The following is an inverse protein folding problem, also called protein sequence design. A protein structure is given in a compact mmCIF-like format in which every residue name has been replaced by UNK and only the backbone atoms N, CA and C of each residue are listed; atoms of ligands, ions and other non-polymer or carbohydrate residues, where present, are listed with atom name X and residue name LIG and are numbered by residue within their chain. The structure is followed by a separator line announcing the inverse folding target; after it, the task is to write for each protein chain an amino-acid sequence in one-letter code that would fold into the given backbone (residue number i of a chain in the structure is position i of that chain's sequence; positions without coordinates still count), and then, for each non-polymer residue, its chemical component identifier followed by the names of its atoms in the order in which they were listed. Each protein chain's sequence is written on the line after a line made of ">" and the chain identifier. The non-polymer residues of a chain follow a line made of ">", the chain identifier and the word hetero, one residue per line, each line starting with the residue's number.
data_IF_209811132065
#
_entry.id   IF_209811132065
#
_cell.length_a   1.000
_cell.length_b   1.000
_cell.length_c   1.000
_cell.angle_alpha   90.00
_cell.angle_beta   90.00
_cell.angle_gamma   90.00
#
_symmetry.space_group_name_H-M   'P 1'
#
loop_
_entity.id
_entity.type
_entity.pdbx_description
1 polymer ?
#
# COMPACT_ATOMS: atom_id res chain seq x y z
N UNK A 1 -27.48 0.60 6.98
CA UNK A 1 -26.82 1.66 7.32
C UNK A 1 -25.70 1.94 5.75
N UNK A 2 -25.52 1.42 4.96
CA UNK A 2 -25.15 1.23 3.64
C UNK A 2 -26.21 2.38 2.31
N UNK A 3 -27.37 2.10 3.02
CA UNK A 3 -28.61 3.00 2.13
C UNK A 3 -28.83 4.36 2.57
N UNK A 4 -28.45 4.62 3.68
CA UNK A 4 -28.48 6.03 4.68
C UNK A 4 -27.26 6.77 4.78
N UNK A 5 -26.31 6.55 3.97
CA UNK A 5 -24.91 7.66 3.83
C UNK A 5 -24.52 7.24 2.59
N UNK A 6 -23.42 8.51 2.54
CA UNK A 6 -23.27 8.40 0.67
C UNK A 6 -21.34 7.74 0.23
N UNK A 7 -20.82 7.27 2.26
CA UNK A 7 -19.71 6.85 1.98
C UNK A 7 -19.43 5.82 3.14
N UNK A 8 -19.23 4.82 3.19
CA UNK A 8 -18.85 3.42 4.53
C UNK A 8 -17.20 3.78 4.23
N UNK A 9 -16.96 4.12 5.52
CA UNK A 9 -15.50 4.44 6.16
C UNK A 9 -15.16 3.25 7.02
N UNK A 10 -14.34 2.32 6.98
CA UNK A 10 -14.15 1.11 7.74
C UNK A 10 -12.44 0.96 8.07
N UNK A 11 -11.99 0.43 9.40
CA UNK A 11 -11.16 0.22 9.55
C UNK A 11 -11.12 -1.30 9.99
N UNK A 12 -12.05 -2.06 9.92
CA UNK A 12 -11.95 -3.36 10.33
C UNK A 12 -11.88 -4.77 9.71
N UNK A 13 -10.42 -4.67 9.94
CA UNK A 13 -9.43 -6.30 9.56
C UNK A 13 -9.50 -7.18 10.44
N UNK A 14 -9.02 -8.43 10.09
CA UNK A 14 -8.61 -8.45 8.41
C UNK A 14 -9.57 -8.28 7.90
N UNK A 15 -9.18 -7.45 6.68
CA UNK A 15 -10.85 -7.39 5.65
C UNK A 15 -11.08 -8.98 4.75
N UNK A 16 -10.08 -9.88 4.21
CA UNK A 16 -10.34 -11.35 4.23
C UNK A 16 -11.94 -11.74 5.11
N UNK A 17 -11.49 -11.48 6.23
CA UNK A 17 -12.19 -12.46 7.25
C UNK A 17 -13.99 -11.44 7.14
N UNK A 18 -13.98 -9.95 6.94
CA UNK A 18 -15.34 -9.17 7.49
C UNK A 18 -15.26 -7.82 6.79
N UNK A 19 -14.37 -8.13 5.74
CA UNK A 19 -15.08 -7.01 4.73
C UNK A 19 -15.69 -7.24 3.67
N UNK A 20 -15.97 -8.65 3.16
CA UNK A 20 -16.64 -8.80 1.59
C UNK A 20 -17.84 -8.27 1.92
N UNK A 21 -18.54 -8.67 2.68
CA UNK A 21 -20.41 -8.43 3.47
C UNK A 21 -20.51 -7.05 3.43
N UNK A 22 -19.23 -6.08 3.54
CA UNK A 22 -20.09 -4.37 3.65
C UNK A 22 -19.64 -4.15 2.28
N UNK A 23 -18.19 -4.62 1.59
CA UNK A 23 -18.04 -4.22 0.13
C UNK A 23 -19.64 -4.38 -0.50
N UNK A 24 -19.98 -5.96 -0.30
CA UNK A 24 -20.99 -6.80 -1.38
C UNK A 24 -22.69 -5.41 -0.98
N UNK A 25 -22.62 -4.85 0.54
CA UNK A 25 -23.76 -4.41 0.36
C UNK A 25 -23.74 -2.61 -0.03
N UNK A 26 -22.28 -1.97 0.60
CA UNK A 26 -21.89 -1.14 -0.72
C UNK A 26 -22.22 -0.44 -2.02
N UNK A 27 -21.99 -2.22 -2.42
CA UNK A 27 -22.33 -2.26 -4.36
C UNK A 27 -24.07 -2.20 -4.46
N UNK A 28 -24.30 -3.30 -3.95
CA UNK A 28 -25.96 -3.24 -3.74
C UNK A 28 -26.84 -2.01 -3.56
N UNK A 29 -26.09 -0.94 -2.09
CA UNK A 29 -26.87 0.14 -1.89
C UNK A 29 -27.09 1.41 -2.91
N UNK A 30 -25.65 1.12 -3.50
CA UNK A 30 -24.45 2.16 -5.08
C UNK A 30 -24.06 3.20 -3.40
N UNK A 31 -23.29 2.86 -2.64
CA UNK A 31 -23.03 3.41 -1.69
C UNK A 31 -21.48 3.64 -1.98
N UNK A 32 -20.92 4.88 -1.86
CA UNK A 32 -19.03 4.92 -1.92
C UNK A 32 -19.05 4.21 -0.72
N UNK A 33 -17.66 3.84 -0.46
CA UNK A 33 -16.55 3.02 0.19
C UNK A 33 -14.71 3.35 0.27
N UNK A 34 -14.49 3.24 1.18
CA UNK A 34 -12.95 3.44 1.76
C UNK A 34 -12.72 2.70 2.76
N UNK A 35 -11.21 1.69 2.52
CA UNK A 35 -10.59 1.50 3.55
C UNK A 35 -8.94 1.63 3.80
N UNK A 36 -8.75 0.72 4.66
CA UNK A 36 -7.30 0.24 5.06
C UNK A 36 -6.85 -1.06 5.05
N UNK A 37 -7.01 -1.62 3.89
CA UNK A 37 -6.69 -3.03 3.38
C UNK A 37 -5.33 -2.98 2.79
N UNK A 38 -4.53 -3.79 3.84
CA UNK A 38 -2.97 -4.22 3.08
C UNK A 38 -2.97 -5.76 2.47
N UNK A 39 -4.61 -6.07 2.53
CA UNK A 39 -4.45 -7.57 1.83
C UNK A 39 -4.90 -7.74 0.13
N UNK A 40 -3.50 -7.76 -0.43
CA UNK A 40 -3.84 -7.54 -2.02
C UNK A 40 -4.77 -8.94 -2.40
N UNK A 41 -4.19 -10.35 -2.13
CA UNK A 41 -5.29 -11.16 -2.61
C UNK A 41 -6.77 -10.88 -2.24
N UNK A 42 -7.10 -10.12 -1.38
CA UNK A 42 -8.62 -9.63 -0.57
C UNK A 42 -9.15 -8.55 -1.65
N UNK A 43 -8.09 -7.80 -1.74
CA UNK A 43 -8.56 -6.68 -2.59
C UNK A 43 -8.61 -7.47 -4.43
N UNK A 44 -8.01 -7.94 -4.88
CA UNK A 44 -8.02 -8.97 -6.44
C UNK A 44 -9.07 -9.37 -6.35
N UNK A 45 -9.82 -10.26 -4.78
CA UNK A 45 -11.38 -10.72 -5.13
C UNK A 45 -12.06 -9.59 -4.97
N UNK A 46 -12.68 -8.66 -4.75
CA UNK A 46 -12.85 -7.76 -4.33
C UNK A 46 -13.08 -6.45 -6.09
N UNK A 47 -11.82 -6.44 -6.79
CA UNK A 47 -11.73 -6.00 -8.18
C UNK A 47 -12.76 -7.47 -9.17
N UNK A 48 -12.80 -8.68 -8.84
CA UNK A 48 -13.00 -9.60 -9.57
C UNK A 48 -13.97 -9.88 -10.22
N UNK A 49 -15.10 -9.75 -8.30
CA UNK A 49 -16.27 -9.70 -8.11
C UNK A 49 -17.25 -8.26 -8.32
N UNK A 50 -16.53 -7.40 -8.70
CA UNK A 50 -17.42 -5.79 -8.15
C UNK A 50 -17.22 -4.86 -8.85
N UNK A 51 -15.83 -5.04 -9.98
CA UNK A 51 -14.91 -3.83 -10.75
C UNK A 51 -16.51 -3.50 -11.36
N UNK A 52 -16.42 -4.51 -12.25
CA UNK A 52 -17.76 -3.59 -13.46
C UNK A 52 -19.12 -3.28 -12.48
N UNK A 53 -19.75 -4.17 -11.67
CA UNK A 53 -21.10 -3.55 -10.92
C UNK A 53 -20.72 -2.49 -10.56
N UNK A 54 -19.77 -2.34 -9.74
CA UNK A 54 -19.26 -0.74 -8.94
C UNK A 54 -19.35 0.56 -10.34
N UNK A 55 -18.19 0.04 -11.47
CA UNK A 55 -18.91 0.66 -12.59
C UNK A 55 -20.24 1.41 -12.80
N UNK A 56 -20.71 0.08 -13.24
CA UNK A 56 -22.33 0.59 -13.92
C UNK A 56 -22.86 0.70 -12.52
N UNK A 57 -22.86 1.33 -11.54
CA UNK A 57 -23.76 2.07 -9.93
C UNK A 57 -22.90 2.91 -10.48
N UNK A 58 -21.84 3.79 -10.69
CA UNK A 58 -21.38 4.97 -10.74
C UNK A 58 -20.94 5.14 -9.28
N UNK A 59 -20.28 3.99 -8.44
CA UNK A 59 -19.93 4.08 -7.40
C UNK A 59 -18.28 3.99 -7.33
N UNK A 60 -17.24 4.73 -6.23
CA UNK A 60 -16.16 4.23 -6.02
C UNK A 60 -16.23 3.55 -5.12
N UNK A 61 -15.21 3.00 -4.93
CA UNK A 61 -14.21 1.36 -4.20
C UNK A 61 -13.30 1.68 -3.86
N UNK A 62 -12.75 1.92 -2.93
CA UNK A 62 -11.01 2.90 -2.71
C UNK A 62 -10.46 1.82 -1.79
N UNK A 63 -9.55 0.66 -1.99
CA UNK A 63 -8.90 0.44 -1.09
C UNK A 63 -7.53 1.15 -0.61
N UNK A 64 -7.07 0.93 0.35
CA UNK A 64 -5.57 1.45 0.85
C UNK A 64 -5.41 2.35 1.24
N UNK A 65 -6.61 3.08 1.76
CA UNK A 65 -6.62 4.87 1.91
C UNK A 65 -5.76 5.36 3.18
N UNK A 66 -4.86 4.68 3.62
CA UNK A 66 -3.95 5.17 4.64
C UNK A 66 -2.68 4.82 4.63
N UNK A 67 -1.75 4.79 5.09
CA UNK A 67 -0.22 4.88 4.99
C UNK A 67 0.37 3.65 4.50
N UNK A 68 -0.85 2.66 4.44
CA UNK A 68 -0.92 1.40 3.37
C UNK A 68 -0.27 1.71 1.88
N UNK A 69 -0.98 2.62 0.98
CA UNK A 69 -0.79 3.20 -0.08
C UNK A 69 -0.48 4.51 -0.19
N UNK A 70 -1.18 5.45 0.38
CA UNK A 70 -1.77 7.13 -0.20
C UNK A 70 -0.13 7.17 -0.17
N UNK A 71 0.79 7.55 1.03
CA UNK A 71 2.15 8.22 0.46
C UNK A 71 2.88 7.70 -0.74
N UNK A 72 2.67 6.68 -1.01
CA UNK A 72 3.68 5.93 -2.12
C UNK A 72 2.54 6.43 -3.40
N UNK A 73 1.31 6.14 -3.51
CA UNK A 73 0.39 6.04 -4.29
C UNK A 73 0.14 7.54 -5.50
N UNK A 74 -0.08 8.57 -4.00
CA UNK A 74 -0.03 10.41 -4.23
C UNK A 74 1.21 10.65 -5.17
N UNK A 75 2.30 10.23 -4.04
CA UNK A 75 3.77 10.08 -4.10
C UNK A 75 3.99 10.29 -5.76
N UNK A 76 3.64 9.32 -6.05
CA UNK A 76 4.43 9.04 -7.85
C UNK A 76 3.38 9.93 -8.24
N UNK A 77 2.00 9.90 -8.77
CA UNK A 77 0.94 10.62 -8.94
C UNK A 77 1.06 12.07 -9.18
N UNK A 78 1.61 12.53 -7.84
CA UNK A 78 2.66 14.25 -8.02
C UNK A 78 4.02 14.22 -8.80
N UNK A 79 4.39 13.36 -8.25
CA UNK A 79 5.82 13.36 -9.11
C UNK A 79 5.77 13.52 -10.91
N UNK A 80 4.47 12.44 -11.23
CA UNK A 80 4.16 12.65 -12.92
C UNK A 80 3.18 13.62 -13.29
N UNK A 81 2.93 14.55 -12.19
CA UNK A 81 1.96 15.70 -12.49
C UNK A 81 3.19 16.92 -12.70
N UNK A 82 4.26 16.53 -12.09
CA UNK A 82 5.32 17.91 -12.14
C UNK A 82 6.28 17.60 -13.05
N UNK A 83 6.30 15.84 -13.48
CA UNK A 83 7.43 15.97 -15.04
C UNK A 83 6.60 15.29 -15.77
N UNK A 84 6.90 16.00 -16.80
CA UNK A 84 6.51 15.87 -18.38
C UNK A 84 6.55 14.84 -18.78
N UNK A 85 7.70 13.81 -18.59
CA UNK A 85 7.88 12.28 -18.62
C UNK A 85 7.54 11.08 -18.68
N UNK A 86 7.14 10.38 -19.57
CA UNK A 86 6.70 9.00 -19.04
C UNK A 86 7.80 7.73 -19.37
N UNK A 87 7.61 7.02 -18.93
CA UNK A 87 8.21 5.37 -18.92
C UNK A 87 9.45 5.87 -17.34
N UNK A 88 9.64 6.97 -16.64
CA UNK A 88 10.41 6.56 -15.55
C UNK A 88 10.54 5.80 -14.51
N UNK A 89 11.95 5.17 -13.95
CA UNK A 89 11.75 4.42 -13.28
C UNK A 89 11.97 4.65 -11.65
N UNK A 90 11.07 5.01 -10.76
CA UNK A 90 11.09 5.65 -9.53
C UNK A 90 10.72 4.57 -8.33
N UNK A 91 12.30 4.77 -7.39
CA UNK A 91 12.87 4.24 -6.43
C UNK A 91 12.12 4.89 -5.01
N UNK A 92 11.30 4.53 -4.43
CA UNK A 92 11.46 5.04 -3.38
C UNK A 92 11.56 4.69 -1.85
N UNK A 93 12.32 5.20 -1.13
CA UNK A 93 13.24 5.32 0.10
C UNK A 93 12.78 5.44 1.14
N UNK A 94 12.07 4.78 1.91
CA UNK A 94 11.61 5.11 3.57
C UNK A 94 13.21 5.47 3.97
N UNK A 95 13.23 6.88 4.43
CA UNK A 95 14.71 7.48 4.73
C UNK A 95 14.19 8.09 6.53
N UNK A 96 12.97 7.63 6.70
CA UNK A 96 13.13 7.84 8.85
C UNK A 96 11.75 7.26 8.47
N UNK A 97 11.40 6.94 9.88
CA UNK A 97 9.97 6.71 10.45
C UNK A 97 10.17 6.32 12.17
N UNK A 98 9.50 6.73 12.67
CA UNK A 98 8.99 6.81 14.14
C UNK A 98 7.67 6.50 14.37
N UNK A 99 7.32 5.39 14.84
CA UNK A 99 5.66 4.41 15.12
C UNK A 99 6.14 3.49 14.79
N UNK A 100 4.64 2.52 15.59
CA UNK A 100 4.70 1.36 15.85
C UNK A 100 3.65 0.68 14.38
N UNK A 101 3.87 -0.75 14.06
CA UNK A 101 2.38 -1.49 13.06
C UNK A 101 1.50 -1.30 14.29
N UNK A 102 0.12 -1.55 13.72
CA UNK A 102 -0.97 -1.72 14.72
C UNK A 102 -0.94 -3.02 14.82
N UNK A 103 -2.03 -3.61 15.94
CA UNK A 103 -2.26 -4.80 16.09
C UNK A 103 -3.15 -5.67 14.85
N UNK A 104 -4.01 -4.85 14.44
CA UNK A 104 -4.69 -4.92 13.04
C UNK A 104 -3.61 -5.46 12.06
N UNK A 105 -2.57 -4.77 11.74
CA UNK A 105 -1.66 -4.76 10.70
C UNK A 105 -0.83 -6.35 10.88
N UNK A 106 -0.40 -6.65 12.06
CA UNK A 106 -0.28 -7.88 12.74
C UNK A 106 -1.22 -8.91 11.72
N UNK A 107 -2.36 -9.06 12.23
CA UNK A 107 -3.56 -9.82 12.44
C UNK A 107 -3.81 -10.15 10.67
N UNK A 108 -3.59 -9.15 10.01
CA UNK A 108 -3.83 -9.03 8.28
C UNK A 108 -2.79 -9.60 7.71
N UNK A 109 -1.46 -9.72 8.02
CA UNK A 109 -0.42 -10.19 7.87
C UNK A 109 -0.32 -11.59 7.83
N UNK A 110 -0.67 -12.24 9.48
CA UNK A 110 -0.54 -13.71 9.68
C UNK A 110 -1.29 -14.19 8.77
N UNK A 111 -3.35 -13.52 8.88
CA UNK A 111 -3.73 -14.04 7.56
C UNK A 111 -3.41 -14.63 6.22
N UNK A 112 -2.94 -12.90 5.52
CA UNK A 112 -1.99 -13.59 4.47
C UNK A 112 -1.30 -14.25 4.20
N UNK A 113 -0.36 -14.65 5.19
CA UNK A 113 0.53 -15.73 5.11
C UNK A 113 -0.35 -17.20 5.43
N UNK A 114 -1.08 -16.93 6.37
CA UNK A 114 -1.64 -18.54 6.46
C UNK A 114 -2.83 -19.07 5.05
N UNK A 115 -3.35 -17.67 4.62
CA UNK A 115 -3.81 -18.33 3.27
C UNK A 115 -2.85 -18.73 2.19
N UNK A 116 -1.75 -17.70 2.35
CA UNK A 116 -0.49 -18.18 0.62
C UNK A 116 -0.01 -19.18 0.93
N UNK A 117 -0.21 -20.09 2.54
CA UNK A 117 0.27 -21.62 2.80
C UNK A 117 -0.96 -22.53 2.43
N UNK A 118 -1.70 -22.10 2.15
CA UNK A 118 -3.00 -22.98 1.97
C UNK A 118 -3.42 -22.86 0.23
N UNK A 119 -3.24 -22.16 -0.14
CA UNK A 119 -3.55 -21.69 -1.55
C UNK A 119 -2.95 -21.07 -2.77
N UNK A 120 -2.11 -21.90 -3.50
CA UNK A 120 -1.26 -21.29 -4.65
C UNK A 120 -1.83 -20.33 -5.21
N UNK A 121 -2.62 -20.23 -5.44
CA UNK A 121 -3.26 -19.15 -6.48
C UNK A 121 -3.09 -17.99 -5.56
N UNK A 122 -3.38 -17.97 -4.24
CA UNK A 122 -3.74 -17.19 -3.35
C UNK A 122 -1.88 -16.76 -3.67
N UNK A 123 -0.87 -17.56 -3.50
CA UNK A 123 0.30 -17.17 -3.30
C UNK A 123 0.90 -16.57 -4.66
N UNK A 124 0.29 -17.04 -5.83
CA UNK A 124 0.55 -16.81 -6.94
C UNK A 124 0.52 -15.03 -7.19
N UNK A 125 -0.80 -14.53 -6.72
CA UNK A 125 -1.11 -13.35 -6.99
C UNK A 125 -0.60 -12.37 -6.35
N UNK A 126 -0.17 -12.65 -4.93
CA UNK A 126 0.48 -11.87 -3.70
C UNK A 126 2.14 -12.12 -4.60
N UNK A 127 2.63 -12.93 -5.36
CA UNK A 127 4.26 -12.81 -6.17
C UNK A 127 3.80 -12.06 -6.89
N UNK A 128 2.99 -12.41 -7.61
CA UNK A 128 3.13 -11.12 -9.43
C UNK A 128 2.93 -9.97 -8.42
N UNK A 129 4.13 -9.23 -9.33
CA UNK A 129 3.76 -7.43 -9.24
C UNK A 129 3.10 -6.37 -9.75
N UNK A 130 2.11 -6.93 -10.52
CA UNK A 130 1.22 -6.88 -11.33
C UNK A 130 -0.41 -7.62 -10.82
N UNK A 131 -0.24 -8.29 -9.58
CA UNK A 131 -1.72 -9.23 -9.41
C UNK A 131 -2.61 -8.30 -9.37
N UNK A 132 -2.87 -6.76 -8.80
CA UNK A 132 -3.76 -6.02 -8.85
C UNK A 132 -4.47 -5.43 -10.36
N UNK A 133 -3.54 -5.49 -11.10
CA UNK A 133 -3.78 -5.36 -12.28
C UNK A 133 -5.42 -5.44 -12.92
N UNK A 134 -5.85 -4.95 -14.11
CA UNK A 134 -6.80 -5.29 -14.99
C UNK A 134 -6.24 -6.61 -15.98
N UNK A 135 -7.39 -7.59 -15.80
CA UNK A 135 -6.53 -8.62 -16.11
C UNK A 135 -6.76 -8.42 -18.22
N UNK A 136 -5.27 -9.37 -18.53
CA UNK A 136 -4.77 -8.83 -19.88
C UNK A 136 -3.47 -8.04 -19.48
N UNK A 137 -3.09 -7.26 -17.99
CA UNK A 137 -2.30 -6.12 -17.73
C UNK A 137 -1.46 -6.44 -16.69
N UNK A 138 -1.12 -7.82 -16.27
CA UNK A 138 -0.84 -8.35 -15.22
C UNK A 138 0.45 -8.66 -15.45
N UNK A 139 1.46 -8.13 -16.53
CA UNK A 139 2.76 -8.55 -16.56
C UNK A 139 3.78 -6.97 -17.13
N UNK A 140 4.71 -7.11 -16.82
CA UNK A 140 5.44 -5.75 -17.18
C UNK A 140 7.54 -5.96 -16.57
N UNK A 141 7.97 -4.74 -16.49
CA UNK A 141 9.09 -5.05 -16.66
C UNK A 141 9.67 -4.76 -15.12
N UNK A 142 8.68 -4.86 -14.07
CA UNK A 142 9.44 -4.32 -12.85
C UNK A 142 9.99 -6.30 -12.50
N UNK A 143 10.25 -6.30 -11.00
CA UNK A 143 10.78 -7.65 -10.48
C UNK A 143 10.21 -7.46 -8.99
N UNK A 144 9.99 -8.55 -8.34
CA UNK A 144 9.39 -9.29 -7.03
C UNK A 144 9.81 -7.95 -6.14
N UNK A 145 9.34 -7.66 -5.21
CA UNK A 145 9.81 -6.93 -4.22
C UNK A 145 10.87 -7.08 -3.22
N UNK A 146 12.25 -6.76 -2.90
CA UNK A 146 12.94 -6.73 -1.84
C UNK A 146 12.67 -7.54 -0.72
N UNK A 147 13.46 -8.63 -0.88
CA UNK A 147 13.40 -9.88 0.30
C UNK A 147 14.31 -9.55 1.17
N UNK A 148 15.68 -9.26 0.79
CA UNK A 148 17.22 -9.15 1.39
C UNK A 148 17.50 -8.21 1.28
N UNK A 149 18.41 -8.01 2.06
CA UNK A 149 19.13 -6.45 2.57
C UNK A 149 20.15 -6.53 1.29
N UNK A 150 20.22 -5.74 0.36
CA UNK A 150 20.90 -5.39 -0.61
C UNK A 150 21.76 -3.92 -0.98
N UNK A 151 23.02 -3.56 -1.61
CA UNK A 151 23.37 -2.40 -2.19
C UNK A 151 22.92 -2.17 -3.14
N UNK A 152 22.13 -1.21 -3.18
CA UNK A 152 21.39 -0.09 -4.42
C UNK A 152 22.22 0.76 -4.95
N UNK A 153 23.05 0.33 -6.50
CA UNK A 153 24.58 0.68 -6.68
C UNK A 153 23.60 2.59 -7.32
N UNK A 154 22.38 2.44 -7.27
CA UNK A 154 22.20 3.90 -8.23
C UNK A 154 22.09 4.58 -6.81
N UNK A 155 21.67 4.69 -5.96
CA UNK A 155 21.52 5.15 -4.76
C UNK A 155 22.65 5.29 -3.59
N UNK A 156 23.13 4.54 -4.17
CA UNK A 156 24.56 4.25 -3.30
C UNK A 156 24.49 4.39 -2.15
N UNK A 157 23.31 3.43 -1.59
CA UNK A 157 23.25 2.73 -0.09
C UNK A 157 22.99 1.52 0.03
N UNK A 158 22.73 0.57 1.05
CA UNK A 158 22.25 0.14 1.35
C UNK A 158 20.82 -0.10 1.99
N UNK A 159 19.82 -1.34 1.44
CA UNK A 159 18.95 -1.11 1.38
C UNK A 159 17.94 -2.38 2.12
N UNK A 160 16.78 -1.90 2.81
CA UNK A 160 16.44 -3.62 3.36
C UNK A 160 14.79 -3.57 3.01
N UNK A 161 14.03 -4.96 2.96
CA UNK A 161 12.55 -5.07 2.54
C UNK A 161 12.05 -4.07 3.51
N UNK A 162 10.77 -3.54 3.03
CA UNK A 162 9.80 -2.46 3.24
C UNK A 162 8.82 -3.10 3.30
N UNK A 163 8.29 -3.45 4.64
CA UNK A 163 6.86 -4.28 4.59
C UNK A 163 6.29 -3.94 3.74
N UNK A 164 5.38 -2.83 3.84
CA UNK A 164 4.18 -2.58 3.12
C UNK A 164 4.39 -2.16 1.36
N UNK A 165 5.90 -2.69 0.58
CA UNK A 165 5.89 -2.53 -0.63
C UNK A 165 4.54 -3.83 -1.30
N UNK A 166 4.69 -4.59 -0.23
CA UNK A 166 3.75 -5.97 -0.97
C UNK A 166 2.62 -5.41 -1.49
N UNK A 167 2.20 -4.34 -0.91
CA UNK A 167 0.68 -3.86 -1.40
C UNK A 167 0.96 -2.72 -2.28
N UNK A 168 1.97 -1.90 -1.57
CA UNK A 168 2.17 0.04 -2.01
C UNK A 168 2.40 0.01 -4.05
N UNK A 169 3.35 -0.85 -3.97
CA UNK A 169 4.07 -1.44 -5.28
C UNK A 169 2.20 -1.72 -6.67
N UNK A 170 1.57 -2.56 -5.44
CA UNK A 170 0.83 -3.11 -6.53
C UNK A 170 -0.53 -1.66 -6.57
N UNK A 171 -1.01 -1.20 -6.03
CA UNK A 171 -1.76 0.11 -5.78
C UNK A 171 -0.60 0.64 -6.56
N UNK A 172 0.62 1.26 -7.05
CA UNK A 172 1.22 2.41 -7.67
C UNK A 172 0.65 1.99 -9.36
N UNK A 173 1.15 0.36 -9.21
CA UNK A 173 1.20 -0.09 -10.77
C UNK A 173 -0.19 0.17 -11.34
N UNK A 174 -1.42 -0.35 -10.28
CA UNK A 174 -2.60 -0.72 -10.61
C UNK A 174 -3.05 0.53 -11.24
N UNK A 175 -2.41 2.08 -10.47
CA UNK A 175 -3.15 3.46 -10.90
C UNK A 175 -2.63 3.38 -12.49
N UNK A 176 -1.45 3.40 -12.59
CA UNK A 176 -0.95 3.48 -13.73
C UNK A 176 -2.02 2.65 -15.18
N UNK A 177 -2.37 1.02 -14.47
CA UNK A 177 -3.15 0.70 -15.55
C UNK A 177 -4.46 0.89 -15.51
N UNK A 178 -4.90 1.34 -14.40
CA UNK A 178 -6.25 2.24 -14.80
C UNK A 178 -6.70 3.56 -15.05
N UNK A 179 -5.15 4.74 -15.47
CA UNK A 179 -5.17 5.58 -16.41
C UNK A 179 -4.63 5.44 -17.73
N UNK A 180 -4.57 4.53 -18.30
CA UNK A 180 -4.36 4.20 -19.41
C UNK A 180 -2.91 4.25 -19.70
N UNK A 181 -2.41 3.63 -18.74
CA UNK A 181 -0.59 3.87 -18.78
C UNK A 181 -0.22 5.09 -18.73
N UNK A 182 -1.01 5.91 -18.24
CA UNK A 182 -0.49 7.73 -17.97
C UNK A 182 1.08 7.58 -18.01
N UNK A 183 1.38 6.95 -16.82
CA UNK A 183 2.88 6.98 -16.65
C UNK A 183 3.82 5.92 -17.33
N UNK A 184 3.42 5.46 -18.54
CA UNK A 184 4.00 4.95 -19.29
C UNK A 184 4.45 3.27 -19.02
N UNK A 185 4.09 2.60 -20.45
CA UNK A 185 3.93 0.88 -20.30
C UNK A 185 5.33 0.31 -19.66
N UNK A 186 6.47 1.35 -19.88
CA UNK A 186 7.87 0.52 -19.04
C UNK A 186 7.99 1.26 -18.09
N UNK A 187 7.01 1.92 -17.57
CA UNK A 187 6.94 2.62 -16.10
C UNK A 187 7.67 1.40 -15.18
N UNK A 188 8.41 1.71 -14.30
CA UNK A 188 9.01 0.74 -13.08
C UNK A 188 9.11 1.79 -11.92
N UNK A 189 8.61 1.17 -10.88
CA UNK A 189 8.63 1.32 -9.48
C UNK A 189 8.89 0.43 -8.30
N UNK A 190 9.84 0.39 -7.53
CA UNK A 190 10.27 -0.32 -6.28
C UNK A 190 10.69 0.61 -5.08
N UNK A 191 10.05 -0.61 -4.09
CA UNK A 191 10.08 0.13 -2.30
C UNK A 191 11.08 -0.62 -1.49
N UNK A 192 11.94 0.07 -0.78
CA UNK A 192 12.91 -0.52 0.10
C UNK A 192 13.28 0.53 1.52
N UNK A 193 13.47 0.63 2.44
CA UNK A 193 13.87 0.79 3.77
C UNK A 193 15.35 1.39 3.37
N UNK A 194 15.55 2.67 2.67
CA UNK A 194 17.08 3.16 3.16
C UNK A 194 18.02 3.10 4.95
N UNK A 195 18.99 2.39 4.68
CA UNK A 195 19.95 1.98 5.74
C UNK A 195 21.37 2.63 5.83
N UNK A 196 21.57 3.19 4.59
CA UNK A 196 22.74 3.95 4.77
C UNK A 196 23.75 3.44 4.01
N UNK A 197 25.56 3.82 4.29
CA UNK A 197 26.61 3.46 3.65
C UNK A 197 27.57 2.47 4.22
N UNK A 198 28.07 1.81 3.86
CA UNK A 198 29.18 0.80 4.49
C UNK A 198 28.96 -0.16 5.40
N UNK A 199 29.44 -1.05 5.77
CA UNK A 199 29.39 -2.11 6.95
C UNK A 199 28.00 -1.46 7.85
N UNK A 200 28.31 -0.70 8.72
CA UNK A 200 26.97 0.35 9.36
C UNK A 200 25.81 0.36 8.39
N UNK A 201 25.71 0.42 7.73
CA UNK A 201 24.46 0.66 6.50
C UNK A 201 24.10 -0.88 6.26
N UNK A 202 24.87 -1.83 5.90
CA UNK A 202 24.55 -3.31 5.78
C UNK A 202 23.87 -3.97 7.24
N UNK A 203 24.44 -3.58 8.17
CA UNK A 203 24.11 -4.39 9.13
C UNK A 203 22.99 -3.68 10.38
N UNK A 204 22.58 -2.04 9.97
CA UNK A 204 21.44 -1.52 10.09
C UNK A 204 20.13 -2.47 9.21
N UNK A 205 20.14 -3.11 7.74
CA UNK A 205 19.38 -3.31 6.95
C UNK A 205 19.48 -4.97 7.72
N UNK A 206 20.38 -5.89 7.93
CA UNK A 206 19.95 -6.93 8.77
C UNK A 206 19.33 -7.10 9.64
N UNK A 207 19.53 -5.84 10.60
CA UNK A 207 18.48 -6.15 12.04
C UNK A 207 16.74 -5.24 11.68
N UNK A 208 16.99 -4.87 10.70
CA UNK A 208 15.71 -3.93 10.48
C UNK A 208 14.94 -5.45 9.56
N UNK A 209 15.37 -5.90 9.09
CA UNK A 209 15.08 -7.12 8.50
C UNK A 209 14.50 -8.57 8.98
N UNK A 210 15.06 -8.39 10.59
CA UNK A 210 14.62 -9.59 11.65
C UNK A 210 13.30 -10.17 11.75
N UNK A 211 12.02 -8.86 11.93
CA UNK A 211 10.65 -9.31 12.17
C UNK A 211 10.31 -9.52 11.09
N UNK A 212 10.77 -9.15 9.77
CA UNK A 212 9.97 -9.93 8.65
C UNK A 212 9.83 -10.76 8.50
N UNK A 213 11.48 -11.62 9.17
CA UNK A 213 11.48 -13.49 9.02
C UNK A 213 10.91 -13.81 10.34
N UNK A 214 10.57 -13.35 10.79
CA UNK A 214 9.54 -13.62 12.06
C UNK A 214 8.38 -14.19 11.15
N UNK A 215 7.75 -12.94 10.62
CA UNK A 215 6.63 -12.55 10.43
C UNK A 215 6.27 -13.67 8.95
N UNK A 216 7.20 -13.94 8.04
CA UNK A 216 7.20 -14.94 7.23
C UNK A 216 7.28 -16.61 7.77
N UNK A 217 7.94 -16.55 8.80
CA UNK A 217 7.98 -18.02 9.42
C UNK A 217 6.20 -18.97 9.17
N UNK A 218 6.69 -19.81 8.98
CA UNK A 218 5.68 -21.43 8.59
C UNK A 218 4.40 -20.94 9.82
N UNK A 219 2.64 -20.80 9.29
CA UNK A 219 2.06 -20.69 10.48
C UNK A 219 2.05 -22.07 11.39
N UNK A 220 2.09 -21.80 12.88
CA UNK A 220 1.90 -22.78 13.57
C UNK A 220 3.41 -23.56 14.25
N UNK A 221 4.70 -23.26 13.27
CA UNK A 221 5.92 -23.10 13.69
C UNK A 221 6.53 -22.47 15.00
N UNK A 222 7.16 -23.35 16.01
CA UNK A 222 7.43 -22.24 16.63
C UNK A 222 8.29 -20.49 17.00
N UNK A 223 8.64 -20.50 15.53
CA UNK A 223 9.36 -19.36 15.82
C UNK A 223 7.50 -18.85 15.66
N UNK A 224 6.97 -19.00 14.34
CA UNK A 224 5.45 -18.27 14.33
C UNK A 224 4.71 -18.47 16.17
N UNK A 225 4.52 -18.96 16.49
CA UNK A 225 4.51 -19.04 17.95
C UNK A 225 5.35 -18.44 19.23
N UNK A 226 6.25 -17.98 19.01
CA UNK A 226 6.58 -16.77 19.72
C UNK A 226 6.35 -15.76 19.17
N UNK A 227 6.71 -15.40 18.07
CA UNK A 227 6.14 -13.81 17.28
C UNK A 227 4.69 -13.89 17.93
N UNK A 228 3.97 -14.76 17.59
CA UNK A 228 2.60 -14.48 18.36
C UNK A 228 2.12 -13.78 19.44
N UNK A 229 3.19 -14.50 20.64
CA UNK A 229 3.47 -13.92 21.65
C UNK A 229 3.80 -12.30 22.14
N UNK A 230 4.99 -12.47 21.45
CA UNK A 230 5.00 -10.67 21.42
C UNK A 230 4.81 -9.28 20.53
N UNK A 231 3.85 -9.93 19.54
CA UNK A 231 3.52 -8.80 18.36
C UNK A 231 2.14 -8.53 18.98
N UNK A 232 1.70 -7.18 18.82
CA UNK A 232 0.55 -6.74 19.78
C UNK A 232 -0.72 -7.09 19.18
N UNK A 233 -1.45 -6.85 20.06
CA UNK A 233 -2.95 -8.45 19.49
C UNK A 233 -3.87 -6.56 19.05
N UNK A 234 -4.58 -7.44 18.32
CA UNK A 234 -6.31 -6.29 17.68
C UNK A 234 -6.33 -5.32 18.81
N UNK A 235 -6.72 -3.88 18.42
CA UNK A 235 -6.98 -3.41 18.95
C UNK A 235 -5.65 -2.56 19.99
N UNK A 236 -4.60 -3.07 20.15
CA UNK A 236 -3.15 -2.49 20.73
C UNK A 236 -2.80 -1.97 19.56
N UNK A 237 -1.97 -0.50 19.78
CA UNK A 237 -1.17 0.47 19.36
C UNK A 237 -0.37 1.28 20.10
N UNK A 238 0.30 2.20 19.58
CA UNK A 238 0.67 3.45 20.21
C UNK A 238 -0.09 4.07 21.25
N UNK A 239 0.59 5.06 22.27
CA UNK A 239 -0.44 5.66 23.21
C UNK A 239 -0.04 6.87 22.36
N UNK A 240 -0.88 8.38 23.10
CA UNK A 240 -1.23 9.30 23.02
C UNK A 240 0.02 9.79 22.13
N UNK A 241 1.20 10.32 23.25
CA UNK A 241 2.77 10.79 22.80
C UNK A 241 3.33 10.04 22.12
N UNK A 242 2.93 9.19 21.69
CA UNK A 242 3.80 7.72 20.97
C UNK A 242 3.16 8.54 19.14
N UNK A 243 2.05 8.51 19.02
CA UNK A 243 1.25 9.17 17.63
C UNK A 243 1.45 10.08 17.62
N UNK A 244 1.39 11.29 18.26
CA UNK A 244 1.46 13.00 18.20
C UNK A 244 3.40 13.18 17.83
N UNK A 245 3.88 12.54 18.15
CA UNK A 245 5.64 12.51 18.38
C UNK A 245 6.15 11.42 17.50
N UNK A 246 5.44 10.69 16.40
CA UNK A 246 5.83 9.97 15.37
C UNK A 246 6.22 10.73 14.19
N UNK A 247 6.67 10.12 12.95
CA UNK A 247 7.04 10.89 12.10
C UNK A 247 6.88 9.58 10.57
N UNK A 248 7.15 9.84 9.25
CA UNK A 248 7.46 9.31 8.26
C UNK A 248 7.95 10.01 7.31
N UNK A 249 9.14 9.49 6.08
CA UNK A 249 10.00 9.85 5.38
C UNK A 249 10.08 9.59 4.67
N UNK A 250 9.65 9.69 3.12
CA UNK A 250 9.67 9.07 1.91
C UNK A 250 10.73 9.36 1.20
N UNK A 251 11.74 9.52 0.45
CA UNK A 251 12.24 9.72 -0.72
C UNK A 251 12.21 9.16 -2.25
N UNK A 252 11.83 9.65 -3.25
CA UNK A 252 11.58 9.19 -4.08
C UNK A 252 12.72 9.50 -5.32
N UNK A 253 13.35 8.93 -5.47
CA UNK A 253 14.75 8.94 -6.90
C UNK A 253 14.22 8.70 -7.73
N UNK A 254 14.25 9.27 -8.44
CA UNK A 254 12.91 9.52 -9.92
C UNK A 254 14.45 9.39 -10.95
N UNK A 255 14.44 8.80 -11.87
CA UNK A 255 15.10 8.62 -13.21
C UNK A 255 14.69 8.13 -14.39
N UNK A 256 15.09 9.00 -15.32
CA UNK A 256 14.22 8.99 -16.81
C UNK A 256 15.21 8.01 -18.07
N UNK A 257 14.78 8.09 -19.02
CA UNK A 257 15.42 7.36 -20.16
C UNK A 257 16.70 8.11 -20.31
N UNK A 258 17.14 8.84 -20.10
CA UNK A 258 18.10 9.80 -20.49
C UNK A 258 19.29 9.54 -19.21
N UNK A 259 19.19 9.24 -18.47
CA UNK A 259 20.06 8.67 -17.13
C UNK A 259 19.92 10.29 -16.01
N UNK A 260 19.22 11.03 -16.17
CA UNK A 260 18.38 12.65 -15.42
C UNK A 260 17.70 11.88 -14.14
N UNK A 261 18.33 12.82 -12.92
CA UNK A 261 17.86 12.28 -12.05
C UNK A 261 17.26 13.51 -11.27
N UNK A 262 16.24 13.29 -10.68
CA UNK A 262 15.47 14.00 -9.82
C UNK A 262 15.06 13.36 -8.51
N UNK A 263 14.70 14.23 -6.96
CA UNK A 263 14.70 13.83 -5.56
C UNK A 263 12.97 14.36 -5.49
N UNK A 264 12.08 13.54 -4.85
CA UNK A 264 10.88 14.35 -4.56
C UNK A 264 11.16 13.90 -3.06
N UNK A 265 9.93 14.17 -2.02
CA UNK A 265 10.29 14.02 -0.59
C UNK A 265 8.66 14.11 -0.04
N UNK A 266 8.75 13.32 0.64
CA UNK A 266 6.92 12.71 0.96
C UNK A 266 6.92 12.52 2.64
N UNK A 267 6.48 13.61 3.78
CA UNK A 267 6.74 13.55 5.12
C UNK A 267 5.50 13.19 5.47
N UNK A 268 4.91 12.85 6.48
CA UNK A 268 4.07 12.77 7.90
C UNK A 268 4.32 13.25 9.14
N UNK A 269 3.85 14.20 9.88
CA UNK A 269 4.47 15.15 10.98
C UNK A 269 3.70 14.05 12.50
N UNK A 270 2.89 12.71 12.18
CA UNK A 270 2.56 11.73 13.02
C UNK A 270 3.24 10.81 12.63
N UNK A 271 2.85 9.37 13.83
CA UNK A 271 3.01 8.16 13.37
C UNK A 271 2.39 7.56 12.57
N UNK A 272 3.16 6.50 11.81
CA UNK A 272 2.75 6.27 10.14
C UNK A 272 1.17 5.71 10.62
N UNK A 273 1.46 4.46 11.50
CA UNK A 273 -0.04 3.39 12.23
C UNK A 273 -0.97 4.05 12.24
N UNK A 274 -1.01 4.79 12.76
CA UNK A 274 -2.12 5.68 13.37
C UNK A 274 -2.36 6.84 13.13
N UNK A 275 -1.61 7.67 13.36
CA UNK A 275 -1.96 9.27 13.55
C UNK A 275 -1.93 9.61 11.93
N UNK A 276 -1.46 9.26 11.08
CA UNK A 276 -1.25 9.70 9.83
C UNK A 276 -1.95 9.15 9.17
N UNK A 277 -1.89 7.59 9.25
CA UNK A 277 -3.26 6.77 8.66
C UNK A 277 -4.45 7.46 8.96
N UNK A 278 -4.55 7.90 10.09
CA UNK A 278 -6.53 8.05 10.47
C UNK A 278 -6.51 9.35 9.63
N UNK A 279 -5.47 10.54 9.74
CA UNK A 279 -5.65 11.27 9.14
C UNK A 279 -6.28 11.01 7.09
N UNK A 280 -5.18 10.11 6.82
CA UNK A 280 -5.18 10.06 5.30
C UNK A 280 -6.63 9.40 4.98
N UNK A 281 -7.19 8.44 5.86
CA UNK A 281 -8.55 7.85 5.74
C UNK A 281 -9.75 8.41 6.14
N UNK A 282 -9.65 9.75 6.95
CA UNK A 282 -10.67 10.58 6.80
C UNK A 282 -10.66 11.57 5.94
N UNK A 283 -9.75 12.15 5.17
CA UNK A 283 -9.78 13.04 4.25
C UNK A 283 -10.03 11.93 3.08
N UNK A 284 -9.93 11.00 2.83
CA UNK A 284 -10.55 9.84 1.67
C UNK A 284 -11.82 9.95 1.65
N UNK A 285 -12.17 9.60 2.89
CA UNK A 285 -13.75 9.87 2.90
C UNK A 285 -14.79 11.26 2.51
N UNK A 286 -14.04 11.87 3.36
CA UNK A 286 -14.53 12.99 3.31
C UNK A 286 -14.56 13.87 1.61
N UNK A 287 -13.40 13.36 0.84
CA UNK A 287 -13.15 13.29 -0.19
C UNK A 287 -14.36 12.90 -1.26
N UNK A 288 -14.11 11.15 -0.91
CA UNK A 288 -15.41 11.07 -1.46
C UNK A 288 -16.87 11.50 -1.43
N UNK A 289 -17.11 12.02 -0.31
CA UNK A 289 -18.87 12.87 -0.04
C UNK A 289 -19.02 13.79 -0.06
N UNK A 290 -18.06 14.94 -0.39
CA UNK A 290 -18.07 16.21 -0.59
C UNK A 290 -17.27 16.82 -1.44
N UNK A 291 -16.13 16.34 -2.45
CA UNK A 291 -15.78 17.07 -3.55
C UNK A 291 -16.44 16.35 -5.08
N UNK A 292 -16.18 17.10 -6.19
CA UNK A 292 -16.40 17.21 -6.95
C UNK A 292 -15.57 16.61 -7.91
N UNK A 293 -15.25 14.99 -7.94
CA UNK A 293 -14.06 14.39 -8.36
C UNK A 293 -14.63 13.65 -9.87
N UNK A 294 -13.73 13.26 -10.73
CA UNK A 294 -13.97 12.44 -12.07
C UNK A 294 -14.92 11.31 -12.06
N UNK A 295 -15.31 11.00 -13.36
CA UNK A 295 -15.99 10.57 -13.49
C UNK A 295 -15.46 8.86 -13.72
N UNK A 296 -14.84 8.45 -12.53
CA UNK A 296 -14.54 7.24 -12.64
C UNK A 296 -14.83 6.21 -11.73
N UNK A 297 -15.35 5.10 -11.72
CA UNK A 297 -15.86 3.88 -11.02
C UNK A 297 -15.64 2.81 -11.07
N UNK A 298 -15.94 2.14 -10.25
CA UNK A 298 -15.54 0.64 -9.79
C UNK A 298 -14.61 0.00 -8.34
N UNK A 299 -13.96 -0.31 -8.80
CA UNK A 299 -12.71 -1.03 -7.23
C UNK A 299 -10.98 -0.36 -7.86
N UNK A 300 -11.32 1.06 -7.02
CA UNK A 300 -10.23 1.75 -7.60
C UNK A 300 -9.16 2.24 -6.81
N UNK A 301 -8.03 2.75 -7.03
CA UNK A 301 -6.91 3.35 -6.03
C UNK A 301 -7.29 4.71 -5.23
N UNK A 302 -6.06 4.54 -4.81
CA UNK A 302 -6.32 6.65 -3.90
C UNK A 302 -6.20 7.51 -5.05
N UNK A 303 -5.03 6.94 -5.67
CA UNK A 303 -4.32 8.58 -6.80
C UNK A 303 -5.53 8.60 -7.84
N UNK A 304 -5.52 7.63 -8.55
CA UNK A 304 -6.83 7.60 -9.43
C UNK A 304 -8.51 8.10 -9.17
N UNK A 305 -8.70 8.21 -7.65
CA UNK A 305 -10.53 7.88 -7.26
C UNK A 305 -9.81 9.28 -6.52
N UNK A 306 -9.44 10.04 -6.16
CA UNK A 306 -9.19 10.80 -4.97
C UNK A 306 -8.26 12.37 -5.38
N UNK A 307 -8.95 13.53 -5.37
CA UNK A 307 -7.73 14.53 -5.34
C UNK A 307 -6.66 14.70 -4.52
N UNK A 308 -5.53 15.85 -4.90
CA UNK A 308 -4.83 15.85 -4.12
C UNK A 308 -4.21 16.87 -3.33
N UNK A 309 -5.43 17.38 -3.64
CA UNK A 309 -6.15 18.77 -2.50
C UNK A 309 -6.27 18.69 -1.10
N UNK A 310 -6.72 17.04 -0.77
CA UNK A 310 -6.80 17.15 0.31
C UNK A 310 -5.90 15.80 1.20
N UNK A 311 -4.99 15.78 0.75
CA UNK A 311 -3.62 15.13 0.54
C UNK A 311 -2.63 15.21 1.22
#
# INVERSE_FOLDING_TARGET
>A
MTERTKVICTTVGPYAKYGSQLVKSCVKSKTHYCDLAGEAQWIRKMIDLYHETARENQIKIVNSCGFDSVPSDLGVYYIHKNISKKNLYIKMRVTGAKGTYSGGTYASMQNIIKEAYKDMEVRKSLTNPYGLNPKGQQDGLDKRDLRSVKYDKKIKSWISPFLMAGINTKIVRRSNALSNFSYGKKFQYDEAVMTGKGVKGRLNGIILSIPLIFLAAKPGSFINKIFNIISPKPGQGPNKKERENGYFSFRFFVFDQEGNESIFKVTGDKDPGYGSTSKMLAESAVCLAKDKLDDKYGVLTPSYALSLIHI
#
